data_IF_087567563869
#
_entry.id   IF_087567563869
#
_cell.length_a   1.000
_cell.length_b   1.000
_cell.length_c   1.000
_cell.angle_alpha   90.00
_cell.angle_beta   90.00
_cell.angle_gamma   90.00
#
_symmetry.space_group_name_H-M   'P 1'
#
loop_
_entity.id
_entity.type
_entity.pdbx_description
1 polymer ?
#
# COMPACT_ATOMS: atom_id res chain seq x y z
N UNK A 1 -44.94 0.87 16.25
CA UNK A 1 -43.46 0.62 16.99
C UNK A 1 -42.71 0.21 15.17
N UNK A 2 -43.16 -0.76 15.00
CA UNK A 2 -42.26 -1.40 13.70
C UNK A 2 -42.22 -0.42 12.44
N UNK A 3 -42.70 0.57 12.25
CA UNK A 3 -42.52 1.61 10.74
C UNK A 3 -40.88 2.35 11.65
N UNK A 4 -41.05 3.04 12.85
CA UNK A 4 -39.95 3.35 13.10
C UNK A 4 -38.26 2.76 13.13
N UNK A 5 -38.24 1.51 13.58
CA UNK A 5 -37.57 0.42 13.31
C UNK A 5 -37.35 0.30 11.68
N UNK A 6 -38.11 0.21 10.84
CA UNK A 6 -37.49 0.27 9.52
C UNK A 6 -37.16 1.51 9.09
N UNK A 7 -37.53 2.77 9.49
CA UNK A 7 -37.13 4.16 9.15
C UNK A 7 -35.74 4.12 9.52
N UNK A 8 -35.65 3.63 10.87
CA UNK A 8 -34.00 3.86 11.42
C UNK A 8 -33.45 3.02 10.80
N UNK A 9 -33.71 1.75 10.56
CA UNK A 9 -32.75 0.89 9.24
C UNK A 9 -32.09 1.78 8.33
N UNK A 10 -33.46 1.87 7.55
CA UNK A 10 -33.75 2.66 6.33
C UNK A 10 -32.57 3.85 6.20
N UNK A 11 -32.23 4.59 7.34
CA UNK A 11 -31.17 5.72 7.61
C UNK A 11 -29.85 5.33 7.63
N UNK A 12 -29.81 4.53 8.46
CA UNK A 12 -28.42 3.69 8.55
C UNK A 12 -27.78 3.23 7.24
N UNK A 13 -28.24 2.56 6.79
CA UNK A 13 -28.55 2.03 5.17
C UNK A 13 -28.18 3.03 4.27
N UNK A 14 -28.83 4.21 4.68
CA UNK A 14 -28.21 5.29 3.47
C UNK A 14 -26.94 5.53 3.42
N UNK A 15 -27.03 5.89 5.28
CA UNK A 15 -26.07 6.90 5.80
C UNK A 15 -24.44 6.38 5.82
N UNK A 16 -24.40 5.10 5.00
CA UNK A 16 -23.26 3.67 4.54
C UNK A 16 -23.09 3.62 3.61
N UNK A 17 -24.02 3.99 2.59
CA UNK A 17 -23.75 3.88 1.45
C UNK A 17 -23.36 5.30 0.91
N UNK A 18 -24.09 6.50 1.25
CA UNK A 18 -23.37 7.94 1.63
C UNK A 18 -22.01 7.78 1.79
N UNK A 19 -21.59 7.21 2.96
CA UNK A 19 -19.82 7.05 3.68
C UNK A 19 -19.25 6.24 2.64
N UNK A 20 -19.52 5.01 1.83
CA UNK A 20 -18.94 4.43 0.71
C UNK A 20 -18.41 5.37 -0.27
N UNK A 21 -19.95 5.62 -1.13
CA UNK A 21 -19.85 6.84 -1.98
C UNK A 21 -18.47 7.61 -2.32
N UNK A 22 -18.75 8.29 -1.06
CA UNK A 22 -17.51 9.70 -0.35
C UNK A 22 -16.28 9.29 -0.27
N UNK A 23 -16.22 7.89 0.27
CA UNK A 23 -14.84 7.32 0.33
C UNK A 23 -14.07 7.32 -0.97
N UNK A 24 -15.15 6.38 -1.38
CA UNK A 24 -14.95 5.65 -3.32
C UNK A 24 -14.40 7.34 -3.88
N UNK A 25 -15.28 8.25 -3.91
CA UNK A 25 -14.77 9.31 -4.87
C UNK A 25 -13.38 10.23 -4.28
N UNK A 26 -13.36 10.20 -2.67
CA UNK A 26 -12.00 10.58 -2.62
C UNK A 26 -10.75 9.77 -2.87
N UNK A 27 -10.73 8.67 -3.02
CA UNK A 27 -9.90 7.76 -3.14
C UNK A 27 -9.61 8.01 -4.80
N UNK A 28 -10.87 7.94 -5.74
CA UNK A 28 -10.82 8.46 -6.94
C UNK A 28 -9.92 9.69 -7.28
N UNK A 29 -10.55 10.76 -6.61
CA UNK A 29 -9.50 11.91 -6.96
C UNK A 29 -8.60 11.99 -6.11
N UNK A 30 -7.81 11.16 -5.47
CA UNK A 30 -6.28 11.62 -4.77
C UNK A 30 -5.19 11.14 -6.15
N UNK A 31 -4.64 12.34 -6.31
CA UNK A 31 -3.86 12.27 -7.24
C UNK A 31 -2.32 11.42 -6.79
N UNK A 32 -2.56 10.44 -7.46
CA UNK A 32 -1.67 9.07 -7.41
C UNK A 32 -0.20 10.00 -8.21
N UNK A 33 1.06 9.47 -7.14
CA UNK A 33 2.19 9.35 -7.87
C UNK A 33 2.96 8.61 -9.17
N UNK A 34 3.45 9.02 -10.01
CA UNK A 34 4.05 7.84 -10.89
C UNK A 34 3.80 6.87 -10.87
N UNK A 35 3.82 6.03 -10.96
CA UNK A 35 4.00 4.56 -10.63
C UNK A 35 5.30 3.74 -11.00
N UNK A 36 5.43 4.31 -12.31
CA UNK A 36 6.84 4.13 -12.94
C UNK A 36 7.97 4.37 -12.26
N UNK A 37 8.67 3.65 -11.37
CA UNK A 37 9.94 4.38 -10.60
C UNK A 37 11.13 4.42 -11.58
N UNK A 38 11.55 5.75 -12.02
CA UNK A 38 12.98 6.11 -12.48
C UNK A 38 14.34 5.22 -11.98
N UNK A 39 14.72 4.50 -13.29
CA UNK A 39 15.61 3.55 -12.39
C UNK A 39 17.13 4.06 -13.19
N UNK A 40 18.07 4.06 -12.18
CA UNK A 40 19.38 4.31 -12.96
C UNK A 40 19.74 3.84 -14.33
N UNK A 41 20.70 4.57 -14.86
CA UNK A 41 21.39 4.27 -16.76
C UNK A 41 22.24 3.54 -15.74
N UNK A 42 22.13 2.21 -16.30
CA UNK A 42 23.90 1.20 -15.63
C UNK A 42 24.73 0.80 -17.46
N UNK A 43 25.44 1.25 -17.12
CA UNK A 43 26.44 1.08 -18.04
C UNK A 43 26.99 -0.85 -17.65
N UNK A 44 26.92 -1.67 -18.36
CA UNK A 44 26.94 -3.10 -18.24
C UNK A 44 28.27 -3.23 -19.28
N UNK A 45 28.96 -4.64 -19.05
CA UNK A 45 30.09 -5.14 -19.97
C UNK A 45 29.33 -5.81 -21.00
N UNK A 46 30.31 -6.82 -22.17
CA UNK A 46 29.74 -7.55 -23.17
C UNK A 46 29.49 -8.89 -22.42
N UNK A 47 29.53 -8.87 -21.08
CA UNK A 47 28.95 -10.28 -20.74
C UNK A 47 27.87 -9.96 -19.55
N UNK A 48 27.08 -8.46 -19.37
CA UNK A 48 26.16 -8.52 -19.02
C UNK A 48 26.41 -7.96 -17.23
N UNK A 49 28.28 -7.69 -16.98
CA UNK A 49 28.34 -7.33 -15.95
C UNK A 49 28.51 -5.67 -15.35
N UNK A 50 27.84 -5.38 -14.61
CA UNK A 50 27.72 -3.75 -14.20
C UNK A 50 29.25 -3.28 -13.47
N UNK A 51 29.43 -2.47 -14.58
CA UNK A 51 30.48 -1.80 -14.69
C UNK A 51 30.61 -0.53 -14.06
N UNK A 52 29.27 0.29 -13.98
CA UNK A 52 29.10 1.77 -13.20
C UNK A 52 27.20 1.62 -13.64
N UNK A 53 26.79 2.63 -12.23
CA UNK A 53 25.31 2.96 -12.42
C UNK A 53 25.82 4.47 -12.20
N UNK A 54 24.52 5.19 -12.97
CA UNK A 54 24.35 6.73 -12.43
C UNK A 54 22.69 6.85 -11.56
N UNK A 55 23.14 8.30 -10.73
CA UNK A 55 22.16 8.03 -9.77
C UNK A 55 20.97 8.44 -10.10
N UNK A 56 19.69 8.72 -10.47
CA UNK A 56 18.65 9.14 -10.44
C UNK A 56 18.20 10.34 -10.39
N UNK A 57 17.37 11.58 -10.82
CA UNK A 57 17.36 12.73 -10.76
C UNK A 57 17.33 13.06 -8.96
N UNK A 58 16.84 12.17 -8.24
CA UNK A 58 16.87 12.36 -6.77
C UNK A 58 18.27 12.26 -5.55
N UNK A 59 19.13 12.06 -6.76
CA UNK A 59 20.20 11.59 -6.20
C UNK A 59 20.89 9.70 -5.79
N UNK A 60 19.35 9.39 -6.05
CA UNK A 60 19.62 7.63 -5.30
C UNK A 60 19.79 6.89 -6.46
N UNK A 61 20.70 5.92 -6.17
CA UNK A 61 21.13 4.68 -6.84
C UNK A 61 19.59 3.48 -6.92
N UNK A 62 18.57 3.44 -7.92
CA UNK A 62 18.00 2.94 -8.40
C UNK A 62 18.22 1.58 -9.71
N UNK A 63 18.55 0.63 -8.83
CA UNK A 63 18.98 -0.59 -10.25
C UNK A 63 17.56 -0.74 -10.89
N UNK A 64 17.46 -1.55 -11.75
CA UNK A 64 16.24 -2.43 -12.44
C UNK A 64 16.77 -3.67 -11.91
N UNK A 65 15.72 -3.89 -11.41
CA UNK A 65 15.43 -5.41 -10.73
C UNK A 65 14.23 -5.69 -11.11
N UNK A 66 14.41 -7.23 -12.06
CA UNK A 66 12.82 -7.87 -12.18
C UNK A 66 12.54 -9.09 -11.54
N UNK A 67 11.58 -9.09 -10.25
CA UNK A 67 11.08 -9.94 -9.51
C UNK A 67 11.59 -11.31 -9.80
N UNK A 68 11.34 -11.89 -11.09
CA UNK A 68 11.62 -13.20 -11.12
C UNK A 68 13.28 -13.71 -11.32
N UNK A 69 14.45 -12.75 -11.24
CA UNK A 69 15.20 -12.87 -10.82
C UNK A 69 16.25 -12.81 -9.42
N UNK A 70 14.95 -12.32 -8.67
CA UNK A 70 15.48 -12.13 -7.21
C UNK A 70 14.73 -13.66 -6.26
N UNK A 71 15.88 -14.15 -5.46
CA UNK A 71 16.12 -15.47 -4.98
C UNK A 71 14.33 -15.34 -4.12
N UNK A 72 13.65 -16.24 -4.16
CA UNK A 72 12.08 -16.95 -3.82
C UNK A 72 12.28 -16.71 -2.47
N UNK A 73 13.60 -16.97 -1.77
CA UNK A 73 13.70 -17.29 -0.38
C UNK A 73 13.90 -15.79 0.28
N UNK A 74 14.55 -15.16 -0.13
CA UNK A 74 14.87 -13.76 0.01
C UNK A 74 13.44 -12.79 0.13
N UNK A 75 12.87 -12.66 -1.31
CA UNK A 75 11.45 -11.98 -1.65
C UNK A 75 10.18 -12.71 -0.17
N UNK A 76 9.61 -14.33 0.40
CA UNK A 76 9.16 -14.83 1.08
C UNK A 76 9.60 -14.66 2.79
N UNK A 77 11.00 -14.16 3.42
CA UNK A 77 11.62 -13.20 4.09
C UNK A 77 11.09 -11.77 4.09
N UNK A 78 11.37 -11.05 3.18
CA UNK A 78 10.86 -9.96 3.12
C UNK A 78 9.42 -9.29 3.41
N UNK A 79 8.73 -10.45 2.55
CA UNK A 79 7.15 -10.50 2.91
C UNK A 79 6.88 -10.78 4.38
N UNK A 80 7.62 -12.16 4.98
CA UNK A 80 7.26 -11.88 6.34
C UNK A 80 7.41 -11.15 7.23
N UNK A 81 8.57 -10.68 7.28
CA UNK A 81 9.05 -8.92 7.65
C UNK A 81 8.56 -7.84 7.88
N UNK A 82 7.92 -7.42 6.11
CA UNK A 82 7.41 -6.31 6.26
C UNK A 82 6.18 -6.57 6.57
N UNK A 83 5.51 -7.07 5.99
CA UNK A 83 3.92 -7.25 5.75
C UNK A 83 3.54 -8.74 5.58
N UNK A 84 3.57 -9.82 6.88
CA UNK A 84 3.64 -10.54 7.15
C UNK A 84 1.74 -11.57 6.26
N UNK A 85 0.99 -10.24 6.43
CA UNK A 85 -0.40 -10.40 5.83
C UNK A 85 -0.33 -9.75 4.37
N UNK A 86 0.80 -9.51 3.74
CA UNK A 86 0.64 -8.92 2.19
C UNK A 86 -0.31 -9.54 1.36
N UNK A 87 -0.16 -10.61 0.69
CA UNK A 87 -1.16 -11.91 -0.13
C UNK A 87 -2.50 -11.77 0.45
N UNK A 88 -3.22 -11.60 1.86
CA UNK A 88 -4.29 -11.85 2.30
C UNK A 88 -5.59 -10.48 2.40
N UNK A 89 -5.17 -9.93 2.47
CA UNK A 89 -5.52 -8.32 2.16
C UNK A 89 -5.71 -7.52 0.91
N UNK A 90 -6.82 -6.69 0.43
CA UNK A 90 -7.43 -6.07 -0.76
C UNK A 90 -6.50 -4.57 -0.79
N UNK A 91 -5.28 -4.38 -0.28
CA UNK A 91 -4.37 -3.18 -0.03
C UNK A 91 -4.34 -3.00 1.59
N UNK A 92 -5.46 -2.70 1.98
CA UNK A 92 -5.54 -2.09 3.32
C UNK A 92 -6.29 -3.28 4.26
N UNK A 93 -4.85 -3.57 5.24
CA UNK A 93 -5.12 -4.83 6.38
C UNK A 93 -6.03 -3.98 7.75
N UNK A 94 -7.21 -4.56 7.52
CA UNK A 94 -8.02 -4.07 9.05
C UNK A 94 -7.65 -4.44 10.23
N UNK A 95 -6.94 -5.35 10.42
CA UNK A 95 -6.47 -6.16 11.43
C UNK A 95 -5.45 -5.19 12.19
N UNK A 96 -4.30 -4.51 10.97
CA UNK A 96 -3.05 -3.78 11.42
C UNK A 96 -3.68 -2.46 12.01
N UNK A 97 -4.40 -1.95 11.08
CA UNK A 97 -5.54 -0.43 11.02
C UNK A 97 -6.16 -0.64 12.89
N UNK A 98 -7.11 -1.56 12.71
CA UNK A 98 -7.51 -1.52 14.21
C UNK A 98 -6.43 -1.54 15.65
N UNK A 99 -5.71 -2.23 15.36
CA UNK A 99 -4.51 -2.33 16.51
C UNK A 99 -3.58 -1.24 16.52
N UNK A 100 -3.22 -0.98 14.93
CA UNK A 100 -2.81 0.93 15.37
C UNK A 100 -3.37 1.98 16.15
N UNK A 101 -4.82 1.99 15.81
CA UNK A 101 -5.72 3.04 16.26
C UNK A 101 -5.90 2.74 17.58
N UNK A 102 -5.76 1.58 18.32
CA UNK A 102 -5.98 1.05 19.83
C UNK A 102 -4.91 1.96 20.01
N UNK A 103 -3.54 0.99 19.65
CA UNK A 103 -2.56 1.77 20.15
C UNK A 103 -2.06 2.96 20.46
N UNK A 104 -2.59 4.19 19.10
CA UNK A 104 -2.56 5.38 19.36
C UNK A 104 -3.37 6.29 20.13
N UNK A 105 -4.33 5.54 20.19
CA UNK A 105 -5.29 6.28 21.87
C UNK A 105 -4.62 5.90 22.76
N UNK A 106 -4.75 4.45 22.87
CA UNK A 106 -3.86 4.53 24.32
C UNK A 106 -2.36 4.98 25.07
N UNK A 107 -1.32 5.37 23.46
CA UNK A 107 -0.04 5.88 23.94
C UNK A 107 -0.72 7.74 23.80
N UNK A 108 -1.72 8.06 23.54
CA UNK A 108 -1.55 9.40 23.09
C UNK A 108 -1.06 10.48 22.12
N UNK A 109 0.08 9.52 21.31
CA UNK A 109 0.44 9.77 19.94
C UNK A 109 0.40 8.34 19.30
N UNK A 110 0.71 8.84 17.72
CA UNK A 110 1.22 8.05 16.75
C UNK A 110 2.45 7.14 16.82
N UNK A 111 2.26 6.22 17.48
CA UNK A 111 3.48 5.24 17.39
C UNK A 111 3.63 4.46 15.74
#
# INVERSE_FOLDING_TARGET
MRARGLLAVATVLFAAAFARDWIDAWIDATPLPPLAVETSVEVIDRHGELLRAYTVADGRWRLAADPAAVDPLFAKMLVAYEDKRFHRHHGVDLLAMTRAAAQALMAGEVV
#
